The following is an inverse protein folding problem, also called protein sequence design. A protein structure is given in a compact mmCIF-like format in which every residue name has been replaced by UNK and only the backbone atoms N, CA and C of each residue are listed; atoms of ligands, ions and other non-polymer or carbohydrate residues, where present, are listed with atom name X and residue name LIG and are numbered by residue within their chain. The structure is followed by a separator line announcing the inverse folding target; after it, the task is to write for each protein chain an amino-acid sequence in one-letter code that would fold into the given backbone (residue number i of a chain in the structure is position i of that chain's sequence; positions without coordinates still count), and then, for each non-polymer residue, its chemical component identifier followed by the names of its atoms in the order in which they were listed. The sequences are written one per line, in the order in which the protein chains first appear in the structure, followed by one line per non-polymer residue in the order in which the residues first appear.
data_IF_954373238341
#
_entry.id   IF_954373238341
#
_cell.length_a   1.000
_cell.length_b   1.000
_cell.length_c   1.000
_cell.angle_alpha   90.00
_cell.angle_beta   90.00
_cell.angle_gamma   90.00
#
_symmetry.space_group_name_H-M   'P 1'
#
loop_
_entity.id
_entity.type
_entity.pdbx_description
1 polymer ?
#
# COMPACT_ATOMS: atom_id res chain seq x y z
N UNK A 1 -8.62 11.19 -4.01
CA UNK A 1 -8.41 11.28 -2.40
C UNK A 1 -7.79 12.24 -1.76
N UNK A 2 -9.02 13.64 -1.81
CA UNK A 2 -8.80 14.65 -0.91
C UNK A 2 -9.36 15.19 0.34
N UNK A 3 -9.75 14.00 0.98
CA UNK A 3 -11.05 14.43 2.19
C UNK A 3 -10.11 13.92 3.44
N UNK A 4 -9.21 13.64 3.22
CA UNK A 4 -7.85 13.25 4.49
C UNK A 4 -6.61 14.38 4.57
N UNK A 5 -6.47 15.40 4.11
CA UNK A 5 -5.77 16.20 3.78
C UNK A 5 -5.70 17.23 4.88
N UNK A 6 -4.50 17.25 5.82
CA UNK A 6 -4.58 17.71 7.36
C UNK A 6 -3.87 19.17 6.97
N UNK A 7 -3.57 19.52 5.96
CA UNK A 7 -2.71 20.75 5.43
C UNK A 7 -3.80 21.72 5.40
N UNK A 8 -3.00 22.99 5.99
CA UNK A 8 -4.28 24.15 6.30
C UNK A 8 -4.69 24.10 7.55
N UNK A 9 -4.57 23.35 8.63
CA UNK A 9 -5.16 22.98 9.93
C UNK A 9 -6.90 22.04 9.76
N UNK A 10 -6.61 20.86 8.74
CA UNK A 10 -7.77 20.37 8.25
C UNK A 10 -8.94 20.92 7.65
N UNK A 11 -8.97 22.20 7.17
CA UNK A 11 -9.89 22.56 5.86
C UNK A 11 -10.47 21.81 4.85
N UNK A 12 -9.75 20.87 4.58
CA UNK A 12 -9.97 19.81 3.86
C UNK A 12 -10.46 18.60 4.53
N UNK A 13 -10.52 18.42 5.02
CA UNK A 13 -11.17 17.30 5.84
C UNK A 13 -12.42 16.79 5.61
N UNK A 14 -12.99 15.92 5.15
CA UNK A 14 -14.25 16.11 4.54
C UNK A 14 -15.01 13.90 5.11
N UNK A 15 -15.57 14.89 6.24
CA UNK A 15 -15.90 14.09 7.70
C UNK A 15 -16.75 12.77 6.24
N UNK A 16 -17.55 12.78 5.47
CA UNK A 16 -18.49 12.38 4.42
C UNK A 16 -17.79 11.37 4.11
N UNK A 17 -16.52 12.14 2.74
CA UNK A 17 -15.74 11.12 2.34
C UNK A 17 -14.87 10.23 3.03
N UNK A 18 -15.04 10.37 4.40
CA UNK A 18 -13.93 9.53 5.32
C UNK A 18 -14.62 8.55 5.59
N UNK A 19 -16.45 8.62 5.96
CA UNK A 19 -16.91 7.46 6.02
C UNK A 19 -17.42 6.82 4.94
N UNK A 20 -17.64 7.60 3.96
CA UNK A 20 -17.59 6.46 2.47
C UNK A 20 -16.72 5.83 2.23
N UNK A 21 -15.62 6.50 2.40
CA UNK A 21 -14.09 5.47 2.15
C UNK A 21 -14.07 4.30 3.28
N UNK A 22 -14.46 4.07 4.54
CA UNK A 22 -14.63 3.60 5.31
C UNK A 22 -15.95 1.99 4.63
N UNK A 23 -16.32 2.71 4.19
CA UNK A 23 -17.76 1.67 3.79
C UNK A 23 -17.32 0.85 2.19
N UNK A 24 -16.43 1.20 1.90
CA UNK A 24 -15.32 0.61 0.32
C UNK A 24 -14.75 -0.48 1.37
N UNK A 25 -14.76 -0.98 2.29
CA UNK A 25 -13.66 -1.74 3.27
C UNK A 25 -14.32 -2.64 4.20
N UNK A 26 -15.93 -3.09 3.73
CA UNK A 26 -16.35 -4.22 4.60
C UNK A 26 -15.62 -4.89 5.47
N UNK A 27 -14.85 -5.78 4.91
CA UNK A 27 -13.62 -6.71 5.61
C UNK A 27 -12.80 -5.73 6.54
N UNK A 28 -12.44 -4.72 6.55
CA UNK A 28 -11.38 -3.82 7.44
C UNK A 28 -12.42 -3.14 8.48
N UNK A 29 -14.12 -2.80 8.20
CA UNK A 29 -15.17 -1.99 9.16
C UNK A 29 -16.48 -2.76 8.88
N UNK A 30 -16.98 -3.11 10.17
CA UNK A 30 -17.89 -3.69 10.30
C UNK A 30 -19.35 -2.53 10.22
N UNK A 31 -20.84 -3.05 10.07
CA UNK A 31 -21.69 -1.89 9.67
C UNK A 31 -21.88 -1.13 10.73
N UNK A 32 -21.86 -1.12 12.04
CA UNK A 32 -21.72 -0.70 13.23
C UNK A 32 -20.56 0.64 13.42
N UNK A 33 -19.86 0.43 12.53
CA UNK A 33 -18.02 1.14 12.37
C UNK A 33 -18.57 2.74 11.84
N UNK A 34 -19.13 2.99 11.11
CA UNK A 34 -19.58 3.94 10.21
C UNK A 34 -20.49 5.09 11.30
N UNK A 35 -20.91 4.58 12.16
CA UNK A 35 -21.52 5.97 13.31
C UNK A 35 -20.61 6.20 14.55
N UNK A 36 -19.60 4.92 14.56
CA UNK A 36 -18.71 5.95 15.75
C UNK A 36 -17.32 6.02 14.74
N UNK A 37 -16.74 5.76 13.73
CA UNK A 37 -15.80 6.85 12.84
C UNK A 37 -16.04 8.43 13.03
N UNK A 38 -17.45 8.62 12.62
CA UNK A 38 -18.41 9.85 12.54
C UNK A 38 -18.14 10.44 14.07
N UNK A 39 -18.67 9.65 15.14
CA UNK A 39 -18.02 10.28 16.45
C UNK A 39 -16.36 10.15 17.21
N UNK A 40 -15.87 9.27 16.77
CA UNK A 40 -14.38 9.43 16.66
C UNK A 40 -13.87 10.77 16.22
N UNK A 41 -14.22 10.80 14.68
CA UNK A 41 -13.85 12.13 14.11
C UNK A 41 -14.45 13.60 14.52
N UNK A 42 -15.28 13.54 14.99
CA UNK A 42 -15.62 14.60 15.37
C UNK A 42 -14.80 15.30 16.77
N UNK A 43 -14.70 14.33 17.75
CA UNK A 43 -14.00 14.46 19.27
C UNK A 43 -12.21 14.50 19.26
N UNK A 44 -12.07 14.11 17.76
CA UNK A 44 -10.74 14.01 17.27
C UNK A 44 -10.36 15.29 16.50
N UNK A 45 -11.22 16.35 15.88
CA UNK A 45 -11.19 18.00 15.55
C UNK A 45 -11.50 18.22 16.95
N UNK A 46 -12.24 18.19 17.23
CA UNK A 46 -11.96 19.28 18.90
C UNK A 46 -10.63 18.68 19.40
N UNK A 47 -10.07 17.81 20.17
CA UNK A 47 -9.03 17.64 20.25
C UNK A 47 -7.52 18.14 20.07
N UNK A 48 -7.89 18.28 18.83
CA UNK A 48 -6.84 18.22 17.79
C UNK A 48 -6.28 19.85 17.40
N UNK A 49 -7.79 20.71 17.62
CA UNK A 49 -7.58 22.11 17.23
C UNK A 49 -6.96 22.87 18.65
N UNK A 50 -6.75 22.29 19.79
CA UNK A 50 -5.94 22.33 21.04
C UNK A 50 -4.68 22.42 20.96
N UNK A 51 -3.68 21.14 20.28
CA UNK A 51 -2.65 20.30 20.53
C UNK A 51 -2.09 21.18 18.87
N UNK A 52 -0.96 22.03 19.47
CA UNK A 52 0.26 22.27 18.86
C UNK A 52 1.03 21.80 17.73
N UNK A 53 1.18 20.14 18.12
CA UNK A 53 1.88 19.48 17.17
C UNK A 53 0.99 19.14 15.75
N UNK A 54 -0.51 19.38 15.97
CA UNK A 54 -1.22 18.58 14.73
C UNK A 54 -1.20 20.49 13.96
N UNK A 55 -0.72 21.47 14.18
CA UNK A 55 -1.15 22.81 13.40
C UNK A 55 -0.82 22.80 11.83
N UNK A 56 1.12 22.15 11.92
CA UNK A 56 2.07 22.19 10.76
C UNK A 56 2.05 20.94 10.08
N UNK A 57 0.79 20.11 10.30
CA UNK A 57 1.05 18.74 9.10
C UNK A 57 1.37 19.19 7.41
N UNK A 58 2.12 18.50 7.49
CA UNK A 58 2.82 18.51 5.93
C UNK A 58 1.85 17.44 4.73
N UNK A 59 1.60 16.30 5.26
CA UNK A 59 0.77 15.12 5.05
C UNK A 59 0.07 14.28 5.84
N UNK A 60 -0.62 13.25 4.80
CA UNK A 60 -1.61 12.08 5.87
C UNK A 60 -0.14 11.24 7.04
N UNK A 61 0.86 11.28 5.81
CA UNK A 61 2.26 10.45 7.14
C UNK A 61 2.64 11.34 7.70
N UNK A 62 2.84 12.41 7.95
CA UNK A 62 2.93 13.42 9.00
C UNK A 62 1.68 13.49 10.20
N UNK A 63 0.37 12.80 9.57
CA UNK A 63 -0.13 13.50 10.38
C UNK A 63 -0.65 11.72 11.28
N UNK A 64 0.00 10.73 10.66
CA UNK A 64 -0.27 9.18 11.24
C UNK A 64 1.30 9.13 12.61
N UNK A 65 1.89 9.72 12.13
CA UNK A 65 3.30 9.87 12.88
C UNK A 65 3.18 10.54 14.14
N UNK A 66 2.35 11.93 14.09
CA UNK A 66 2.11 12.63 15.22
C UNK A 66 0.95 12.07 15.97
N UNK A 67 0.20 11.25 15.20
CA UNK A 67 -1.04 10.73 16.12
C UNK A 67 -0.21 9.50 17.07
N UNK A 68 0.71 8.50 16.50
CA UNK A 68 0.77 7.52 17.32
C UNK A 68 2.30 8.24 18.47
N UNK A 69 2.93 9.25 18.09
CA UNK A 69 3.49 9.66 19.15
C UNK A 69 2.79 10.57 20.34
N UNK A 70 1.64 11.00 20.15
CA UNK A 70 0.41 11.65 21.31
C UNK A 70 -0.58 10.81 21.74
N UNK A 71 0.12 9.14 21.51
CA UNK A 71 -1.14 8.62 21.70
C UNK A 71 -2.50 8.09 21.23
N UNK A 72 -2.54 9.56 20.58
CA UNK A 72 -3.91 9.37 20.07
C UNK A 72 -4.56 8.28 18.94
N UNK A 73 -3.53 7.48 18.35
CA UNK A 73 -3.55 6.54 17.46
C UNK A 73 -4.52 5.10 18.31
N UNK A 74 -4.45 5.14 19.80
CA UNK A 74 -4.96 4.53 21.17
C UNK A 74 -6.33 4.78 21.12
N UNK A 75 -6.39 6.24 21.37
CA UNK A 75 -7.62 6.90 21.54
C UNK A 75 -8.93 7.00 20.22
N UNK A 76 -8.41 6.95 19.44
CA UNK A 76 -9.23 6.76 17.83
C UNK A 76 -8.66 5.86 17.11
N UNK A 77 -8.88 4.57 17.42
CA UNK A 77 -8.41 3.32 16.82
C UNK A 77 -9.17 3.28 15.10
N UNK A 78 -10.43 3.47 14.97
CA UNK A 78 -11.19 3.51 13.55
C UNK A 78 -10.71 4.94 12.96
N UNK A 79 -10.28 5.86 13.28
CA UNK A 79 -9.86 6.87 12.81
C UNK A 79 -8.19 6.65 12.04
N UNK A 80 -7.61 5.51 12.94
CA UNK A 80 -6.54 5.85 13.01
C UNK A 80 -6.23 4.31 11.66
N UNK A 81 -7.17 3.21 11.83
CA UNK A 81 -7.47 2.40 10.74
C UNK A 81 -7.09 3.26 9.53
N UNK A 82 -8.41 3.72 9.15
CA UNK A 82 -8.66 4.70 8.47
C UNK A 82 -7.21 5.23 7.06
N UNK A 83 -6.42 5.84 8.15
CA UNK A 83 -4.94 6.11 7.98
C UNK A 83 -4.62 5.53 7.05
N UNK A 84 -4.19 4.17 7.95
CA UNK A 84 -3.10 2.67 7.92
C UNK A 84 -3.78 2.57 6.34
N UNK A 85 -5.10 2.62 5.82
CA UNK A 85 -5.36 1.82 5.03
C UNK A 85 -5.66 2.93 3.88
N UNK A 86 -5.81 4.39 3.99
CA UNK A 86 -5.51 5.07 3.15
C UNK A 86 -3.69 5.45 2.88
N UNK A 87 -2.81 5.68 4.07
CA UNK A 87 -1.42 5.02 3.00
C UNK A 87 -0.59 3.74 2.57
N UNK A 88 -1.29 2.17 3.22
CA UNK A 88 -1.04 1.38 2.43
C UNK A 88 -1.68 1.12 0.67
N UNK A 89 -2.90 2.28 0.49
CA UNK A 89 -3.07 1.88 -1.20
C UNK A 89 -2.70 2.82 -2.31
N UNK A 90 -1.65 3.79 -1.66
CA UNK A 90 -0.59 4.22 -2.54
C UNK A 90 0.59 3.19 -2.99
N UNK A 91 1.13 2.09 -2.31
CA UNK A 91 1.85 1.41 -2.43
C UNK A 91 1.80 0.30 -2.64
N UNK A 92 0.20 -0.52 -2.61
CA UNK A 92 -0.21 -1.15 -3.12
C UNK A 92 -0.66 -1.24 -4.45
N UNK A 93 -1.44 -0.01 -5.38
CA UNK A 93 -1.45 0.52 -6.54
C UNK A 93 0.05 0.69 -7.07
N UNK A 94 1.18 1.73 -6.87
CA UNK A 94 2.21 1.37 -7.39
C UNK A 94 2.77 0.34 -7.85
N UNK A 95 2.74 -0.57 -6.93
CA UNK A 95 3.43 -2.01 -7.12
C UNK A 95 2.78 -2.79 -8.38
N UNK A 96 1.42 -2.82 -8.19
CA UNK A 96 0.71 -3.43 -9.17
C UNK A 96 0.57 -2.58 -10.72
N UNK A 97 0.70 -1.48 -11.19
CA UNK A 97 1.24 -0.10 -11.82
C UNK A 97 2.68 -0.94 -12.27
N UNK A 98 3.83 -1.01 -11.47
CA UNK A 98 4.53 -1.86 -11.72
C UNK A 98 4.89 -2.92 -12.21
N UNK A 99 4.01 -4.24 -11.85
CA UNK A 99 4.08 -5.53 -12.25
C UNK A 99 3.40 -5.15 -13.67
N UNK A 100 2.58 -3.88 -14.27
CA UNK A 100 1.45 -4.48 -15.15
C UNK A 100 2.67 -3.74 -16.22
N UNK A 101 3.15 -2.60 -15.59
CA UNK A 101 4.92 -1.78 -16.49
C UNK A 101 5.46 -3.12 -17.41
N UNK A 102 5.97 -4.05 -16.10
CA UNK A 102 6.72 -4.75 -16.58
C UNK A 102 6.44 -5.82 -17.58
N UNK A 103 5.24 -6.46 -17.16
CA UNK A 103 4.63 -7.28 -18.20
C UNK A 103 4.32 -6.53 -19.66
N UNK A 104 4.37 -5.16 -19.67
CA UNK A 104 3.65 -4.71 -20.69
C UNK A 104 5.19 -4.78 -21.65
N UNK A 105 6.45 -4.40 -20.87
CA UNK A 105 8.10 -4.91 -21.86
C UNK A 105 8.18 -5.96 -21.93
N UNK A 106 7.30 -7.29 -21.21
CA UNK A 106 7.74 -8.76 -21.49
C UNK A 106 6.59 -8.97 -22.81
N UNK A 107 5.65 -8.64 -22.40
CA UNK A 107 4.92 -8.95 -24.06
C UNK A 107 4.37 -7.93 -24.20
N UNK A 108 5.74 -7.74 -25.39
CA UNK A 108 5.72 -6.66 -26.59
C UNK A 108 4.10 -7.42 -27.85
N UNK A 109 4.15 -6.34 -28.54
CA UNK A 109 2.83 -6.44 -29.64
C UNK A 109 2.71 -7.87 -30.58
N UNK A 110 4.79 -8.16 -30.76
CA UNK A 110 5.04 -8.91 -31.66
C UNK A 110 5.29 -10.32 -30.82
N UNK A 111 5.32 -10.17 -29.58
CA UNK A 111 5.57 -11.71 -28.03
C UNK A 111 4.28 -11.42 -27.21
N UNK A 112 3.39 -11.91 -27.76
CA UNK A 112 2.39 -11.81 -26.79
C UNK A 112 1.53 -13.29 -26.57
N UNK A 113 1.84 -14.26 -26.97
CA UNK A 113 1.67 -15.67 -27.42
C UNK A 113 3.15 -16.32 -26.09
N UNK A 114 2.85 -16.51 -24.68
CA UNK A 114 4.06 -17.18 -24.32
C UNK A 114 3.29 -17.79 -23.36
N UNK A 115 3.46 -19.10 -22.81
CA UNK A 115 2.85 -19.58 -22.08
C UNK A 115 2.81 -19.35 -20.63
N UNK A 116 1.87 -19.53 -19.61
CA UNK A 116 1.26 -19.12 -18.26
C UNK A 116 2.88 -19.21 -17.53
N UNK A 117 3.58 -20.48 -17.63
CA UNK A 117 4.33 -20.85 -16.62
C UNK A 117 5.43 -20.18 -17.19
N UNK A 118 6.08 -20.10 -18.23
CA UNK A 118 6.93 -18.49 -18.86
C UNK A 118 6.78 -17.06 -18.30
N UNK A 119 6.04 -17.23 -18.98
CA UNK A 119 5.35 -15.15 -18.44
C UNK A 119 5.71 -14.91 -16.75
N UNK A 120 5.35 -16.49 -15.76
CA UNK A 120 5.12 -15.82 -14.40
C UNK A 120 6.38 -15.96 -14.53
N UNK A 121 7.81 -16.74 -14.56
CA UNK A 121 8.99 -17.15 -14.02
C UNK A 121 9.34 -15.24 -14.71
N UNK A 122 9.27 -15.03 -15.64
CA UNK A 122 9.80 -13.77 -16.06
C UNK A 122 9.30 -12.95 -15.36
N UNK A 123 7.67 -12.69 -14.84
CA UNK A 123 7.53 -11.70 -14.55
C UNK A 123 8.24 -11.56 -12.94
N UNK A 124 8.17 -13.04 -12.51
CA UNK A 124 9.09 -13.08 -10.89
C UNK A 124 10.43 -12.02 -11.39
N UNK A 125 11.21 -12.24 -12.36
CA UNK A 125 12.39 -12.37 -12.70
C UNK A 125 12.78 -9.99 -12.95
N UNK A 126 11.67 -9.87 -13.40
CA UNK A 126 11.51 -8.67 -13.79
C UNK A 126 11.03 -7.91 -12.88
N UNK A 127 10.22 -7.97 -12.02
CA UNK A 127 9.98 -7.36 -10.78
C UNK A 127 10.83 -7.19 -9.81
N UNK A 128 11.13 -8.63 -9.27
CA UNK A 128 12.79 -8.75 -8.28
C UNK A 128 13.98 -8.58 -8.74
N UNK A 129 13.74 -7.36 -9.50
CA UNK A 129 15.61 -7.71 -10.52
C UNK A 129 16.42 -7.22 -9.39
N UNK A 130 16.26 -6.21 -8.70
CA UNK A 130 17.19 -5.49 -7.59
C UNK A 130 17.64 -6.80 -6.80
N UNK A 131 16.40 -7.75 -6.37
CA UNK A 131 17.41 -8.78 -5.81
C UNK A 131 17.67 -9.55 -6.43
N UNK A 132 17.53 -10.03 -7.57
CA UNK A 132 18.30 -10.62 -9.06
C UNK A 132 19.80 -10.48 -9.39
N UNK A 133 19.96 -8.97 -9.05
CA UNK A 133 21.35 -8.52 -9.27
C UNK A 133 22.12 -8.50 -8.08
N UNK A 134 21.94 -8.96 -6.76
CA UNK A 134 22.46 -9.74 -5.81
C UNK A 134 22.97 -11.56 -5.77
N UNK A 135 22.26 -11.90 -6.61
CA UNK A 135 22.67 -13.29 -7.05
C UNK A 135 23.87 -13.90 -7.84
N UNK A 136 24.73 -14.29 -7.72
CA UNK A 136 25.75 -14.36 -8.43
C UNK A 136 26.07 -15.72 -9.07
N UNK A 137 26.55 -15.53 -10.36
CA UNK A 137 26.19 -16.72 -11.63
C UNK A 137 26.62 -17.94 -10.92
N UNK A 138 28.01 -17.67 -10.10
CA UNK A 138 28.64 -18.89 -9.43
C UNK A 138 27.29 -19.92 -8.38
N UNK A 139 26.32 -19.03 -8.01
CA UNK A 139 25.36 -19.51 -7.02
C UNK A 139 24.28 -20.05 -7.77
N UNK A 140 24.03 -19.47 -9.55
CA UNK A 140 23.02 -20.11 -9.91
C UNK A 140 23.53 -21.50 -11.12
N UNK A 141 24.85 -21.45 -11.26
CA UNK A 141 25.56 -22.74 -12.02
C UNK A 141 25.53 -23.94 -10.73
N UNK A 142 25.80 -23.78 -9.51
CA UNK A 142 26.03 -24.56 -8.64
C UNK A 142 24.61 -25.01 -7.94
N UNK A 143 23.86 -23.97 -7.85
CA UNK A 143 22.15 -24.92 -7.89
C UNK A 143 21.95 -25.71 -9.03
N UNK A 144 22.37 -25.03 -10.07
CA UNK A 144 21.54 -25.80 -11.61
C UNK A 144 22.69 -27.12 -11.85
N UNK A 145 23.56 -26.90 -11.27
CA UNK A 145 24.51 -28.77 -11.50
C UNK A 145 23.81 -29.68 -10.19
N UNK A 146 23.18 -29.51 -9.03
CA UNK A 146 22.27 -29.76 -7.63
C UNK A 146 21.35 -30.31 -8.57
N UNK A 147 20.62 -29.88 -9.23
CA UNK A 147 19.00 -30.13 -10.03
C UNK A 147 19.59 -31.42 -10.80
N UNK A 148 19.62 -32.72 -10.06
CA UNK A 148 19.94 -33.74 -10.58
C UNK A 148 18.66 -34.06 -11.92
N UNK A 149 18.88 -35.00 -12.96
CA UNK A 149 17.74 -35.40 -13.48
C UNK A 149 17.61 -34.83 -15.15
N UNK A 150 18.62 -34.14 -15.76
CA UNK A 150 18.84 -33.54 -17.40
C UNK A 150 20.09 -33.64 -18.08
N UNK A 151 19.29 -34.62 -18.37
CA UNK A 151 20.29 -35.48 -19.79
C UNK A 151 18.75 -35.01 -20.91
N UNK A 152 19.88 -34.46 -21.62
CA UNK A 152 18.36 -34.29 -22.75
C UNK A 152 17.73 -35.38 -23.18
N UNK A 153 16.46 -36.07 -23.55
CA UNK A 153 16.24 -36.66 -24.66
C UNK A 153 16.14 -36.05 -26.26
N UNK A 154 16.88 -36.00 -26.31
CA UNK A 154 17.79 -35.89 -27.62
C UNK A 154 16.83 -37.37 -28.21
#
# INVERSE_FOLDING_TARGET
MSGLNPCNGFSKFDISKIVAFSEMYPDDFNMNDSGCILGELKIFYHSVKEDDRFLNLDGICHLAQVMVETGKNLSFPLFYRILKLALVLPVSTATVERCFSKMKLIKTDLRNRMGDGYLNNAMVCAVEGETFDEVTNEDVMVRFLAMKGRRGEF
#
